data_IF_486977163614
#
_entry.id   IF_486977163614
#
_cell.length_a   1.000
_cell.length_b   1.000
_cell.length_c   1.000
_cell.angle_alpha   90.00
_cell.angle_beta   90.00
_cell.angle_gamma   90.00
#
_symmetry.space_group_name_H-M   'P 1'
#
loop_
_entity.id
_entity.type
_entity.pdbx_description
1 polymer ?
#
# COMPACT_ATOMS: atom_id res chain seq x y z
N UNK A 1 -25.21 3.08 -27.58
CA UNK A 1 -24.52 3.43 -26.59
C UNK A 1 -25.18 2.45 -25.39
N UNK A 2 -24.76 2.07 -24.48
CA UNK A 2 -25.37 1.44 -23.06
C UNK A 2 -24.75 2.33 -22.20
N UNK A 3 -25.85 3.13 -21.17
CA UNK A 3 -26.10 3.70 -20.45
C UNK A 3 -24.96 2.65 -19.10
N UNK A 4 -23.88 3.55 -18.57
CA UNK A 4 -23.64 3.08 -17.21
C UNK A 4 -24.42 3.45 -16.18
N UNK A 5 -24.50 1.88 -15.55
CA UNK A 5 -25.49 1.94 -14.22
C UNK A 5 -24.42 2.00 -13.27
N UNK A 6 -24.78 3.45 -12.67
CA UNK A 6 -24.03 3.71 -11.42
C UNK A 6 -24.77 3.15 -10.28
N UNK A 7 -23.84 2.28 -9.58
CA UNK A 7 -24.54 0.98 -8.77
C UNK A 7 -23.97 2.55 -7.67
N UNK A 8 -25.36 3.07 -6.60
CA UNK A 8 -25.02 3.97 -5.57
C UNK A 8 -24.44 2.71 -4.82
N UNK A 9 -23.51 3.00 -3.79
CA UNK A 9 -22.66 2.31 -2.70
C UNK A 9 -23.85 2.57 -1.06
N UNK A 10 -24.72 1.94 -1.61
CA UNK A 10 -25.56 1.88 0.08
C UNK A 10 -24.81 1.06 1.31
N UNK A 11 -23.96 2.19 1.59
CA UNK A 11 -23.27 1.66 3.40
C UNK A 11 -24.13 2.19 3.97
N UNK A 12 -24.74 1.62 4.77
CA UNK A 12 -25.33 2.27 6.42
C UNK A 12 -24.43 1.08 7.28
N UNK A 13 -23.39 1.87 7.61
CA UNK A 13 -22.83 1.74 9.03
C UNK A 13 -22.02 2.58 8.59
N UNK A 14 -21.68 3.14 10.23
CA UNK A 14 -21.05 4.48 11.12
C UNK A 14 -20.00 4.42 10.19
N UNK A 15 -19.13 3.64 10.09
CA UNK A 15 -17.68 3.28 9.40
C UNK A 15 -17.44 4.61 8.65
N UNK A 16 -16.03 5.67 9.34
CA UNK A 16 -16.03 6.62 8.55
C UNK A 16 -15.52 6.17 6.83
N UNK A 17 -15.82 6.83 5.99
CA UNK A 17 -15.66 6.85 4.66
C UNK A 17 -14.30 7.00 4.19
N UNK A 18 -13.53 6.01 3.34
CA UNK A 18 -12.02 5.78 3.66
C UNK A 18 -11.58 7.39 3.02
N UNK A 19 -10.66 8.22 3.82
CA UNK A 19 -10.92 9.41 2.88
C UNK A 19 -10.07 8.97 1.72
N UNK A 20 -10.25 9.80 0.64
CA UNK A 20 -9.73 9.78 -0.75
C UNK A 20 -8.32 9.94 -0.84
N UNK A 21 -7.75 9.02 -1.48
CA UNK A 21 -6.36 9.55 -1.79
C UNK A 21 -5.57 10.72 -1.55
N UNK A 22 -5.87 11.87 -2.43
CA UNK A 22 -5.85 12.94 -3.17
C UNK A 22 -6.15 13.79 -1.80
N UNK A 23 -7.49 13.61 -0.68
CA UNK A 23 -7.07 14.38 0.56
C UNK A 23 -6.20 14.15 1.56
N UNK A 24 -6.23 12.31 1.57
CA UNK A 24 -4.73 12.07 2.87
C UNK A 24 -3.83 12.29 2.41
N UNK A 25 -3.60 12.05 0.46
CA UNK A 25 -1.84 13.27 0.59
C UNK A 25 -1.50 14.66 0.60
N UNK A 26 -3.03 15.29 0.63
CA UNK A 26 -2.72 16.65 1.32
C UNK A 26 -2.72 16.73 2.48
N UNK A 27 -3.10 15.99 3.24
CA UNK A 27 -2.89 16.28 4.38
C UNK A 27 -1.68 15.96 5.25
N UNK A 28 -0.84 14.81 4.61
CA UNK A 28 0.23 14.35 4.95
C UNK A 28 1.71 15.53 4.63
N UNK A 29 1.11 15.88 3.26
CA UNK A 29 1.97 16.85 2.90
C UNK A 29 1.85 18.52 3.58
N UNK A 30 0.98 18.53 4.15
CA UNK A 30 0.86 20.00 4.89
C UNK A 30 1.32 19.99 6.48
N UNK A 31 1.27 18.99 6.71
CA UNK A 31 1.14 17.77 7.78
C UNK A 31 3.22 17.94 8.03
N UNK A 32 3.64 17.51 6.96
CA UNK A 32 5.07 17.00 6.99
C UNK A 32 5.38 15.55 7.25
N UNK A 33 4.49 14.87 7.00
CA UNK A 33 4.27 13.50 7.94
C UNK A 33 4.02 12.59 6.89
N UNK A 34 4.68 11.63 6.76
CA UNK A 34 4.43 9.92 6.02
C UNK A 34 3.21 9.32 6.31
N UNK A 35 2.67 9.11 5.57
CA UNK A 35 1.46 8.20 5.56
C UNK A 35 1.65 6.89 6.12
N UNK A 36 0.64 6.76 7.09
CA UNK A 36 0.60 5.38 7.74
C UNK A 36 -0.82 4.82 7.71
N UNK A 37 -1.01 3.74 7.28
CA UNK A 37 -2.32 3.23 6.94
C UNK A 37 -2.91 2.35 8.32
N UNK A 38 -4.02 2.96 8.85
CA UNK A 38 -4.87 2.47 9.93
C UNK A 38 -5.31 1.66 10.01
N UNK A 39 -5.96 0.68 9.07
CA UNK A 39 -6.46 -0.62 8.68
C UNK A 39 -5.30 -1.09 8.41
N UNK A 40 -3.75 -1.26 8.19
CA UNK A 40 -3.05 -2.41 8.13
C UNK A 40 -1.91 -1.65 9.31
N UNK A 41 -1.75 -2.51 10.27
CA UNK A 41 -0.52 -1.91 11.33
C UNK A 41 0.66 -2.68 10.81
N UNK A 42 1.91 -2.01 11.37
CA UNK A 42 3.06 -2.60 11.45
C UNK A 42 3.17 -4.20 12.28
N UNK A 43 2.63 -3.78 13.40
CA UNK A 43 2.90 -4.90 14.24
C UNK A 43 2.13 -6.08 14.22
N UNK A 44 0.95 -5.90 13.26
CA UNK A 44 0.02 -6.62 13.15
C UNK A 44 0.04 -7.74 11.93
N UNK A 45 1.04 -6.99 11.25
CA UNK A 45 1.05 -7.20 9.60
C UNK A 45 2.33 -8.41 9.46
N UNK A 46 1.75 -9.61 10.03
CA UNK A 46 2.51 -10.51 9.82
C UNK A 46 2.08 -11.82 8.48
N UNK A 47 3.14 -11.59 7.54
CA UNK A 47 2.98 -12.66 6.66
C UNK A 47 2.15 -14.16 6.19
N UNK A 48 1.35 -14.39 6.34
CA UNK A 48 1.06 -15.47 6.59
C UNK A 48 1.62 -17.17 6.27
N UNK A 49 2.78 -17.62 7.09
CA UNK A 49 3.96 -18.27 6.37
C UNK A 49 3.30 -19.49 6.15
N UNK A 50 3.74 -20.05 4.84
CA UNK A 50 4.05 -21.51 4.39
C UNK A 50 5.11 -21.93 5.42
N UNK A 51 4.28 -23.34 5.64
CA UNK A 51 4.92 -23.98 7.06
C UNK A 51 6.41 -24.34 7.15
N UNK A 52 7.51 -23.45 6.26
CA UNK A 52 8.62 -24.43 6.12
C UNK A 52 9.58 -23.19 6.17
N UNK A 53 10.05 -21.67 6.50
CA UNK A 53 10.82 -20.65 6.75
C UNK A 53 11.48 -20.71 7.76
N UNK A 54 12.52 -20.47 8.07
CA UNK A 54 13.18 -19.93 9.70
C UNK A 54 12.81 -18.56 9.56
N UNK A 55 11.64 -18.32 10.63
CA UNK A 55 11.29 -17.21 11.34
C UNK A 55 12.44 -15.91 11.34
N UNK A 56 13.38 -15.23 10.50
CA UNK A 56 13.96 -14.15 10.28
C UNK A 56 12.69 -13.19 10.58
N UNK A 57 13.35 -11.94 11.71
CA UNK A 57 12.39 -11.25 11.82
C UNK A 57 11.85 -10.17 10.47
N UNK A 58 10.96 -10.24 9.97
CA UNK A 58 10.60 -9.49 9.31
C UNK A 58 10.32 -7.65 9.93
N UNK A 59 11.26 -6.88 8.98
CA UNK A 59 11.11 -5.52 9.54
C UNK A 59 10.32 -5.24 7.91
N UNK A 60 9.70 -4.33 8.32
CA UNK A 60 8.36 -3.11 7.02
C UNK A 60 9.73 -2.01 6.84
N UNK A 61 9.90 -1.55 5.76
CA UNK A 61 11.22 -0.31 4.94
C UNK A 61 9.99 0.12 4.59
N UNK A 62 10.46 1.45 4.00
CA UNK A 62 9.81 2.20 2.90
C UNK A 62 11.16 2.37 1.89
N UNK A 63 10.70 2.40 0.28
CA UNK A 63 11.49 2.25 -1.07
C UNK A 63 12.65 3.18 -0.49
N UNK A 64 12.56 4.30 0.13
CA UNK A 64 13.98 5.26 0.32
C UNK A 64 14.97 4.58 1.52
N UNK A 65 14.71 3.75 2.49
CA UNK A 65 15.24 3.14 2.92
C UNK A 65 16.34 2.18 2.56
N UNK A 66 15.84 1.52 1.56
CA UNK A 66 16.47 0.10 0.83
C UNK A 66 17.09 1.10 -0.50
N UNK A 67 17.13 2.06 -1.32
CA UNK A 67 18.15 2.96 -2.18
C UNK A 67 17.79 3.78 -2.21
N UNK A 68 18.84 4.83 -2.04
CA UNK A 68 19.11 6.47 -2.35
C UNK A 68 17.37 7.12 -3.40
N UNK A 69 17.57 6.96 -4.58
CA UNK A 69 16.80 7.15 -5.32
C UNK A 69 15.43 6.20 -5.86
N UNK A 70 14.72 5.92 -4.90
CA UNK A 70 13.50 5.06 -5.31
C UNK A 70 12.50 5.86 -6.32
N UNK A 71 12.29 4.93 -7.46
CA UNK A 71 11.33 5.16 -8.52
C UNK A 71 10.17 4.13 -8.63
N UNK A 72 8.94 4.83 -8.33
CA UNK A 72 7.63 4.46 -8.49
C UNK A 72 7.50 3.16 -9.95
N UNK A 73 7.86 4.10 -11.32
CA UNK A 73 7.49 3.57 -12.35
C UNK A 73 9.00 4.02 -12.87
N UNK A 74 9.52 3.63 -13.87
CA UNK A 74 10.65 3.73 -14.75
C UNK A 74 9.82 3.99 -16.25
N UNK A 75 10.75 5.02 -17.00
CA UNK A 75 10.06 5.09 -18.54
C UNK A 75 10.31 3.95 -19.36
N UNK A 76 11.37 2.85 -19.10
CA UNK A 76 11.76 1.86 -19.71
C UNK A 76 11.32 0.56 -18.61
N UNK A 77 9.88 0.11 -18.81
CA UNK A 77 9.45 -1.10 -18.20
C UNK A 77 9.35 -2.53 -18.69
N UNK A 78 10.52 -3.22 -18.13
CA UNK A 78 10.57 -4.81 -18.65
C UNK A 78 9.98 -5.69 -17.94
N UNK A 79 9.32 -6.83 -18.50
CA UNK A 79 8.98 -8.00 -17.87
C UNK A 79 10.14 -8.67 -17.10
N UNK A 80 11.64 -8.61 -17.30
CA UNK A 80 12.68 -8.62 -16.71
C UNK A 80 12.96 -7.70 -15.25
N UNK A 81 12.80 -6.97 -15.04
CA UNK A 81 12.67 -5.91 -13.88
C UNK A 81 11.79 -6.50 -12.83
N UNK A 82 10.79 -7.42 -12.93
CA UNK A 82 10.50 -8.40 -11.53
C UNK A 82 10.96 -10.03 -11.25
N UNK A 83 11.51 -9.91 -10.09
CA UNK A 83 12.17 -11.08 -9.36
C UNK A 83 11.00 -11.47 -8.10
N UNK A 84 10.76 -12.97 -7.98
CA UNK A 84 9.62 -13.35 -7.26
C UNK A 84 10.73 -13.33 -5.97
N UNK A 85 10.13 -12.93 -4.94
CA UNK A 85 10.77 -12.71 -3.17
C UNK A 85 10.82 -13.94 -3.27
N UNK A 86 11.51 -14.64 -1.70
CA UNK A 86 11.28 -15.47 -1.21
C UNK A 86 10.44 -15.75 0.39
N UNK A 87 9.50 -15.66 -0.44
CA UNK A 87 8.15 -15.34 0.52
C UNK A 87 7.63 -16.96 0.52
#
# INVERSE_FOLDING_TARGET
>A
GRPHRVLSSNHSSGEPVPLGFHYLRRLCRERGILFEDPEFLVATAKIPTTKHRSQSSITWMRPYELCARPKFISENTSRFDIEQGEL
#
